data_IF_656369860792
#
_entry.id   IF_656369860792
#
_cell.length_a   1.000
_cell.length_b   1.000
_cell.length_c   1.000
_cell.angle_alpha   90.00
_cell.angle_beta   90.00
_cell.angle_gamma   90.00
#
_symmetry.space_group_name_H-M   'P 1'
#
loop_
_entity.id
_entity.type
_entity.pdbx_description
1 polymer ?
#
# COMPACT_ATOMS: atom_id res chain seq x y z
N UNK A 1 2.87 10.59 6.07
CA UNK A 1 2.77 10.04 4.63
C UNK A 1 3.00 8.35 4.60
N UNK A 2 1.72 7.99 3.78
CA UNK A 2 1.94 6.80 2.96
C UNK A 2 2.48 6.33 1.33
N UNK A 3 3.37 5.57 0.96
CA UNK A 3 3.31 5.14 -0.21
C UNK A 3 2.67 4.11 -0.67
N UNK A 4 1.50 4.53 -1.74
CA UNK A 4 1.27 2.60 -1.90
C UNK A 4 1.63 1.73 -3.24
N UNK A 5 2.47 1.11 -3.04
CA UNK A 5 2.94 0.28 -4.33
C UNK A 5 2.52 -0.78 -4.73
N UNK A 6 1.52 -0.59 -6.14
CA UNK A 6 0.35 -1.59 -6.42
C UNK A 6 0.74 -2.49 -7.31
N UNK A 7 1.47 -1.97 -8.64
CA UNK A 7 2.24 -3.28 -9.52
C UNK A 7 3.77 -2.46 -9.21
N UNK A 8 5.04 -3.06 -9.19
CA UNK A 8 5.83 -2.76 -9.83
C UNK A 8 7.13 -3.35 -8.89
N UNK A 9 8.44 -3.15 -8.78
CA UNK A 9 9.70 -4.02 -7.96
C UNK A 9 9.20 -4.47 -7.49
N UNK A 10 9.77 -5.68 -6.52
CA UNK A 10 9.52 -6.06 -5.18
C UNK A 10 10.37 -5.26 -4.48
N UNK A 11 10.42 -4.67 -2.76
CA UNK A 11 10.93 -4.13 -1.93
C UNK A 11 12.33 -4.64 -1.30
N UNK A 12 13.17 -4.07 -1.14
CA UNK A 12 14.41 -4.81 -0.43
C UNK A 12 14.41 -4.30 0.83
N UNK A 13 13.77 -5.06 1.93
CA UNK A 13 13.97 -4.58 3.55
C UNK A 13 15.16 -4.45 3.81
N UNK A 14 15.73 -3.42 4.44
CA UNK A 14 16.94 -3.34 5.67
C UNK A 14 16.74 -4.22 7.00
N UNK A 15 18.13 -4.91 7.56
CA UNK A 15 19.26 -5.05 7.16
C UNK A 15 20.03 -5.88 6.13
N UNK A 16 18.62 -7.01 5.72
CA UNK A 16 18.94 -8.42 5.33
C UNK A 16 18.68 -8.50 3.80
N UNK A 17 18.12 -7.72 3.53
CA UNK A 17 17.33 -7.22 2.07
C UNK A 17 15.81 -8.33 2.04
N UNK A 18 15.21 -8.60 2.52
CA UNK A 18 14.40 -9.53 3.05
C UNK A 18 13.33 -8.74 1.81
N UNK A 19 13.00 -9.76 0.48
CA UNK A 19 11.79 -9.27 -0.54
C UNK A 19 10.44 -8.92 0.43
N UNK A 20 9.96 -8.20 0.00
CA UNK A 20 8.86 -7.78 -0.02
C UNK A 20 7.54 -7.55 -1.36
N UNK A 21 7.17 -8.57 -1.69
CA UNK A 21 6.64 -8.50 -3.29
C UNK A 21 5.42 -7.36 -3.13
N UNK A 22 5.21 -6.46 -3.98
CA UNK A 22 4.07 -5.57 -4.36
C UNK A 22 2.74 -7.07 -4.22
N UNK A 23 1.50 -6.33 -3.74
CA UNK A 23 1.13 -4.87 -3.46
C UNK A 23 2.13 -4.69 -1.84
N UNK A 24 2.52 -3.64 -1.46
CA UNK A 24 3.24 -3.02 -0.20
C UNK A 24 3.44 -1.49 0.16
N UNK A 25 3.19 -1.33 1.52
CA UNK A 25 2.99 -0.04 1.64
C UNK A 25 4.29 0.75 2.26
N UNK A 26 4.70 1.88 2.47
CA UNK A 26 6.02 2.71 2.88
C UNK A 26 4.98 3.48 3.91
N UNK A 27 5.64 3.60 5.23
CA UNK A 27 5.33 4.55 6.27
C UNK A 27 6.06 5.96 6.36
N UNK A 28 6.04 6.92 6.40
CA UNK A 28 7.50 7.96 6.11
C UNK A 28 6.93 8.55 7.60
N UNK A 29 7.83 7.66 8.05
CA UNK A 29 7.85 7.83 10.04
C UNK A 29 9.69 7.69 10.73
N UNK A 30 9.65 8.33 11.45
CA UNK A 30 11.33 7.46 12.18
C UNK A 30 11.02 5.90 12.27
N UNK A 31 10.19 5.23 12.71
CA UNK A 31 9.75 4.07 13.11
C UNK A 31 10.06 2.64 11.89
N UNK A 32 9.69 3.53 10.72
CA UNK A 32 10.05 3.07 9.39
C UNK A 32 10.93 3.27 8.66
N UNK A 33 12.05 3.79 9.36
CA UNK A 33 13.16 4.55 8.68
C UNK A 33 12.66 5.43 7.49
N UNK A 34 11.85 6.25 7.69
CA UNK A 34 11.38 7.39 6.63
C UNK A 34 10.84 6.75 5.23
N UNK A 35 10.33 5.55 5.57
CA UNK A 35 10.11 4.98 4.00
C UNK A 35 10.78 3.65 3.07
N UNK A 36 11.82 3.57 4.37
CA UNK A 36 12.83 2.38 4.04
C UNK A 36 12.61 1.38 4.10
N UNK A 37 11.38 1.01 5.02
CA UNK A 37 10.86 -0.50 5.48
C UNK A 37 9.49 -0.39 4.50
N UNK A 38 9.38 -1.60 3.46
CA UNK A 38 7.66 -1.72 3.18
C UNK A 38 7.06 -2.90 4.01
N UNK A 39 5.70 -2.42 4.32
CA UNK A 39 5.12 -3.76 4.50
C UNK A 39 4.15 -4.30 4.01
N UNK A 40 4.06 -5.58 3.65
CA UNK A 40 3.21 -6.46 2.89
C UNK A 40 1.55 -5.57 3.10
N UNK A 41 0.58 -5.46 2.10
CA UNK A 41 -0.99 -5.00 1.97
C UNK A 41 -1.23 -6.08 3.11
N UNK A 42 -1.14 -7.17 3.00
CA UNK A 42 -1.81 -8.45 3.94
C UNK A 42 -1.89 -8.12 5.30
N UNK A 43 -0.51 -7.61 5.79
CA UNK A 43 -0.13 -7.41 7.33
C UNK A 43 -0.49 -6.09 7.65
N UNK A 44 -1.05 -5.34 7.29
CA UNK A 44 -2.08 -4.50 7.71
C UNK A 44 -3.12 -4.51 8.43
N UNK A 45 -3.08 -4.73 9.94
CA UNK A 45 -4.33 -4.82 10.61
C UNK A 45 -5.01 -3.35 11.17
N UNK A 46 -4.06 -2.30 10.79
CA UNK A 46 -4.49 -0.92 11.54
C UNK A 46 -5.89 -0.69 10.95
N UNK A 47 -7.21 -0.18 11.36
CA UNK A 47 -8.33 -0.09 10.48
C UNK A 47 -8.30 1.11 10.11
N UNK A 48 -7.62 2.26 10.50
CA UNK A 48 -7.74 3.52 10.85
C UNK A 48 -6.85 3.51 9.13
N UNK A 49 -6.16 3.39 8.79
CA UNK A 49 -5.23 3.13 8.18
C UNK A 49 -5.62 2.32 6.70
N UNK A 50 -6.23 1.59 7.23
CA UNK A 50 -7.24 0.87 6.14
C UNK A 50 -7.88 1.41 5.40
N UNK A 51 -8.87 2.26 6.03
CA UNK A 51 -10.17 3.49 5.87
C UNK A 51 -9.25 4.85 5.14
N UNK A 52 -8.20 4.88 5.33
CA UNK A 52 -7.75 6.18 4.66
C UNK A 52 -7.02 5.96 3.21
N UNK A 53 -6.73 4.12 3.09
CA UNK A 53 -6.24 3.72 1.81
C UNK A 53 -6.97 3.58 1.23
N UNK A 54 -8.51 2.87 1.05
CA UNK A 54 -9.34 2.76 0.40
C UNK A 54 -10.02 3.91 0.11
N UNK A 55 -9.96 5.54 0.90
CA UNK A 55 -10.45 6.99 0.95
C UNK A 55 -9.59 7.02 -0.12
N UNK A 56 -8.51 7.18 -0.46
CA UNK A 56 -7.45 8.05 -1.22
C UNK A 56 -7.57 7.05 -2.44
N UNK A 57 -7.57 5.88 -2.37
CA UNK A 57 -7.95 4.93 -3.79
C UNK A 57 -9.13 5.76 -4.28
N UNK A 58 -10.21 5.21 -3.86
CA UNK A 58 -11.89 6.48 -4.24
C UNK A 58 -11.35 7.64 -5.22
N UNK A 59 -10.71 8.35 -4.30
CA UNK A 59 -10.68 10.06 -4.50
C UNK A 59 -9.26 9.84 -5.94
N UNK A 60 -8.67 8.67 -5.92
CA UNK A 60 -7.75 8.42 -7.55
C UNK A 60 -8.31 8.49 -8.65
N UNK A 61 -9.74 7.28 -8.04
CA UNK A 61 -10.33 6.79 -9.42
C UNK A 61 -11.07 7.88 -9.92
N UNK A 62 -11.46 8.70 -9.14
CA UNK A 62 -12.16 9.86 -9.19
C UNK A 62 -11.76 10.65 -9.95
N UNK A 63 -10.22 10.63 -9.42
CA UNK A 63 -9.81 11.98 -10.15
C UNK A 63 -9.03 11.80 -11.82
N UNK A 64 -9.03 10.57 -11.90
CA UNK A 64 -8.45 9.38 -12.81
C UNK A 64 -9.55 9.44 -14.17
N UNK A 65 -10.82 9.98 -13.79
CA UNK A 65 -11.58 9.42 -14.61
C UNK A 65 -11.88 7.91 -14.99
N UNK A 66 -11.19 7.39 -13.67
CA UNK A 66 -11.21 5.84 -13.58
C UNK A 66 -12.78 5.20 -13.77
N UNK A 67 -13.82 4.69 -14.29
CA UNK A 67 -14.95 4.64 -13.87
C UNK A 67 -14.97 3.13 -12.85
N UNK A 68 -15.52 3.84 -11.74
CA UNK A 68 -15.46 2.75 -10.27
C UNK A 68 -16.26 0.96 -10.80
N UNK A 69 -17.05 1.06 -11.62
CA UNK A 69 -17.80 -0.39 -12.28
C UNK A 69 -16.52 -1.33 -12.99
N UNK A 70 -15.27 -0.48 -13.42
CA UNK A 70 -14.32 -0.87 -14.01
C UNK A 70 -13.06 -1.37 -13.09
N UNK A 71 -13.28 -1.43 -12.00
CA UNK A 71 -12.75 -1.82 -11.05
C UNK A 71 -12.86 -2.66 -9.70
N UNK A 72 -12.61 -3.65 -9.80
CA UNK A 72 -12.81 -4.71 -8.52
C UNK A 72 -11.53 -5.13 -7.69
N UNK A 73 -12.47 -4.68 -6.41
CA UNK A 73 -11.95 -4.51 -4.99
C UNK A 73 -11.68 -5.70 -4.75
N UNK A 74 -10.88 -6.44 -4.60
CA UNK A 74 -11.33 -7.71 -3.52
C UNK A 74 -10.59 -7.81 -2.01
N UNK A 75 -11.73 -7.63 -0.61
CA UNK A 75 -10.75 -7.25 0.21
C UNK A 75 -10.39 -8.75 0.72
N UNK A 76 -8.93 -8.44 1.36
CA UNK A 76 -7.93 -9.66 1.60
C UNK A 76 -7.81 -10.57 -0.08
N UNK A 77 -6.59 -10.56 0.14
CA UNK A 77 -5.82 -12.02 -1.07
C UNK A 77 -5.33 -12.90 -0.14
N UNK A 78 -6.53 -13.23 0.16
CA UNK A 78 -5.84 -14.85 0.89
C UNK A 78 -4.91 -15.35 0.43
#
# INVERSE_FOLDING_TARGET
>A
MVRFDVNGSDHANPPNNERIPTPHIHIFTDEYMNGGIAIPLHEIDDIELIDELLDSLEFFIDYTNIKRKDVIITPKLL
#
